data_IF_468208472675
#
_entry.id   IF_468208472675
#
_cell.length_a   1.000
_cell.length_b   1.000
_cell.length_c   1.000
_cell.angle_alpha   90.00
_cell.angle_beta   90.00
_cell.angle_gamma   90.00
#
_symmetry.space_group_name_H-M   'P 1'
#
loop_
_entity.id
_entity.type
_entity.pdbx_description
1 polymer ?
#
# COMPACT_ATOMS: atom_id res chain seq x y z
N UNK A 1 -2.43 19.75 1.26
CA UNK A 1 -1.38 18.28 1.01
C UNK A 1 -1.60 17.94 2.43
N UNK A 2 -1.39 16.75 3.10
CA UNK A 2 -1.38 16.37 4.45
C UNK A 2 -0.03 17.39 5.54
N UNK A 3 0.89 17.39 5.14
CA UNK A 3 1.75 17.98 5.38
C UNK A 3 1.50 19.96 5.38
N UNK A 4 1.00 20.21 5.04
CA UNK A 4 0.55 21.67 5.07
C UNK A 4 -0.09 21.97 6.05
N UNK A 5 -1.72 21.14 5.71
CA UNK A 5 -2.43 20.93 6.57
C UNK A 5 -2.01 20.85 8.05
N UNK A 6 -1.32 19.87 8.30
CA UNK A 6 -1.03 19.62 9.84
C UNK A 6 0.04 20.77 10.28
N UNK A 7 0.72 21.28 9.30
CA UNK A 7 1.93 22.80 9.44
C UNK A 7 0.72 24.11 10.03
N UNK A 8 0.05 23.86 9.07
CA UNK A 8 -1.58 25.43 9.52
C UNK A 8 -2.17 25.18 10.50
N UNK A 9 -2.14 24.24 11.52
CA UNK A 9 -2.87 23.58 12.95
C UNK A 9 -1.83 24.28 14.19
N UNK A 10 -0.84 24.57 13.97
CA UNK A 10 0.51 25.14 14.44
C UNK A 10 0.42 23.95 15.55
N UNK A 11 0.65 22.88 15.64
CA UNK A 11 0.55 21.58 16.21
C UNK A 11 2.52 20.91 15.96
N UNK A 12 2.74 20.60 16.80
CA UNK A 12 4.04 20.35 17.34
C UNK A 12 4.01 18.98 16.38
N UNK A 13 4.23 18.65 15.30
CA UNK A 13 4.49 17.33 14.44
C UNK A 13 6.03 16.77 14.82
N UNK A 14 5.75 15.68 14.97
CA UNK A 14 7.28 15.09 15.12
C UNK A 14 7.44 14.54 13.58
N UNK A 15 7.47 14.83 12.73
CA UNK A 15 7.45 14.39 11.32
C UNK A 15 8.55 14.55 10.60
N UNK A 16 8.99 13.71 9.84
CA UNK A 16 10.19 13.17 8.81
C UNK A 16 9.49 13.13 7.47
N UNK A 17 10.38 13.85 6.71
CA UNK A 17 10.03 13.40 4.99
C UNK A 17 10.76 12.88 4.37
N UNK A 18 11.21 12.05 3.55
CA UNK A 18 11.74 11.43 2.66
C UNK A 18 11.34 11.56 1.15
N UNK A 19 12.06 12.01 0.57
CA UNK A 19 11.34 12.28 -1.15
C UNK A 19 12.79 12.02 -2.12
N UNK A 20 12.55 10.97 -2.86
CA UNK A 20 13.37 10.30 -4.20
C UNK A 20 13.16 10.55 -5.45
N UNK A 21 13.68 11.48 -5.67
CA UNK A 21 13.71 12.03 -7.62
C UNK A 21 14.25 11.28 -8.41
N UNK A 22 14.69 11.49 -9.54
CA UNK A 22 16.08 10.68 -10.38
C UNK A 22 16.60 11.34 -10.82
N UNK A 23 16.37 12.88 -10.88
CA UNK A 23 17.78 14.22 -10.81
C UNK A 23 17.35 15.38 -10.31
N UNK A 24 17.71 16.48 -10.07
CA UNK A 24 17.87 17.22 -9.17
C UNK A 24 16.45 18.24 -10.19
N UNK A 25 16.46 18.43 -11.45
CA UNK A 25 15.69 19.18 -12.51
C UNK A 25 14.18 18.42 -12.35
N UNK A 26 14.02 17.19 -11.71
CA UNK A 26 12.81 16.42 -11.25
C UNK A 26 11.93 16.56 -10.19
N UNK A 27 12.86 17.53 -9.35
CA UNK A 27 12.01 18.00 -7.98
C UNK A 27 11.13 18.75 -8.50
N UNK A 28 9.39 17.83 -7.74
CA UNK A 28 8.38 19.52 -8.03
C UNK A 28 8.34 19.57 -6.89
N UNK A 29 7.97 20.65 -6.09
CA UNK A 29 7.59 21.26 -4.77
C UNK A 29 8.90 21.67 -4.24
N UNK A 30 9.98 21.93 -5.00
CA UNK A 30 11.08 21.99 -4.54
C UNK A 30 11.58 23.21 -3.62
N UNK A 31 10.60 24.47 -3.64
CA UNK A 31 10.88 25.45 -3.12
C UNK A 31 9.99 25.09 -1.21
N UNK A 32 9.11 23.96 -1.34
CA UNK A 32 8.37 23.53 -0.27
C UNK A 32 9.60 22.47 0.60
N UNK A 33 10.54 21.66 -0.20
CA UNK A 33 10.64 20.37 0.10
C UNK A 33 12.23 21.88 0.57
N UNK A 34 12.90 21.78 0.10
CA UNK A 34 14.38 22.50 0.19
C UNK A 34 14.01 23.71 1.19
N UNK A 35 12.85 24.75 1.23
CA UNK A 35 12.87 25.74 2.39
C UNK A 35 11.92 25.88 3.00
N UNK A 36 11.06 25.75 2.98
CA UNK A 36 9.83 26.35 3.34
C UNK A 36 9.18 25.43 4.58
N UNK A 37 9.41 23.32 4.56
CA UNK A 37 9.23 23.01 5.70
C UNK A 37 10.22 23.10 6.85
N UNK A 38 11.51 22.80 5.94
CA UNK A 38 12.49 23.22 7.18
C UNK A 38 12.80 23.96 7.61
N UNK A 39 12.30 24.79 7.22
CA UNK A 39 12.33 26.47 7.91
C UNK A 39 11.06 26.22 9.00
N UNK A 40 10.16 25.70 9.03
CA UNK A 40 8.78 25.06 9.84
C UNK A 40 9.00 24.18 10.74
N UNK A 41 10.54 23.62 10.88
CA UNK A 41 11.29 22.22 11.88
C UNK A 41 11.14 21.18 11.17
N UNK A 42 10.60 20.89 10.07
CA UNK A 42 10.32 19.70 9.66
C UNK A 42 12.01 19.10 9.12
N UNK A 43 11.72 17.48 9.58
CA UNK A 43 12.83 16.87 8.93
C UNK A 43 12.59 16.66 7.23
N UNK A 44 13.54 17.23 6.42
CA UNK A 44 12.99 16.50 4.86
C UNK A 44 14.11 16.57 4.59
N UNK A 45 14.42 15.18 3.77
CA UNK A 45 15.61 14.32 3.05
C UNK A 45 15.06 14.03 1.45
N UNK A 46 16.01 14.83 0.96
CA UNK A 46 15.56 14.81 -0.62
C UNK A 46 16.81 14.35 -1.58
N UNK A 47 16.92 12.84 -1.95
CA UNK A 47 17.46 12.36 -2.60
C UNK A 47 17.70 12.11 -4.07
N UNK A 48 18.63 11.53 -4.87
CA UNK A 48 18.31 11.80 -6.44
C UNK A 48 19.26 10.15 -7.10
N UNK A 49 18.32 9.05 -7.86
CA UNK A 49 19.25 8.28 -8.04
C UNK A 49 19.89 8.07 -9.01
N UNK A 50 19.81 9.17 -9.75
CA UNK A 50 20.67 9.25 -10.97
C UNK A 50 21.91 10.14 -11.00
N UNK A 51 22.37 10.78 -10.17
CA UNK A 51 23.42 11.80 -9.49
C UNK A 51 24.25 11.35 -8.23
N UNK A 52 25.34 10.95 -8.96
CA UNK A 52 26.65 10.37 -7.45
C UNK A 52 26.77 11.54 -6.51
N UNK A 53 26.80 12.75 -6.72
CA UNK A 53 27.50 13.63 -5.57
C UNK A 53 26.33 14.30 -4.77
N UNK A 54 25.27 13.42 -4.76
CA UNK A 54 24.25 13.73 -2.98
C UNK A 54 25.16 13.56 -2.29
N UNK A 55 25.20 14.53 -1.16
CA UNK A 55 25.44 14.08 0.31
C UNK A 55 24.09 13.40 0.94
N UNK A 56 22.86 12.95 -0.09
CA UNK A 56 21.58 12.32 0.51
C UNK A 56 21.82 11.13 0.52
N UNK A 57 21.92 10.07 1.41
CA UNK A 57 21.41 8.70 1.15
C UNK A 57 20.44 8.11 0.46
N UNK A 58 20.04 7.21 -0.58
CA UNK A 58 19.38 6.37 -1.35
C UNK A 58 18.68 5.87 0.33
N UNK A 59 17.11 5.95 0.14
CA UNK A 59 16.28 5.14 1.28
C UNK A 59 16.10 3.85 0.31
N UNK A 60 16.35 2.73 0.90
CA UNK A 60 16.53 1.41 0.61
C UNK A 60 15.81 0.23 1.87
N UNK A 61 15.39 -0.55 1.41
CA UNK A 61 15.07 -1.35 2.39
C UNK A 61 15.75 -1.78 3.19
N UNK A 62 17.14 -1.95 3.21
CA UNK A 62 18.41 -2.47 3.88
C UNK A 62 18.85 -1.24 4.56
N UNK A 63 18.44 -0.01 4.25
CA UNK A 63 18.83 0.63 5.49
C UNK A 63 18.12 1.75 5.73
N UNK A 64 16.43 1.35 5.53
CA UNK A 64 15.77 1.78 6.16
C UNK A 64 15.51 2.03 8.05
N UNK A 65 15.57 1.18 8.65
CA UNK A 65 15.46 1.01 10.21
C UNK A 65 16.99 1.82 11.08
N UNK A 66 17.79 1.98 9.26
CA UNK A 66 19.38 2.57 10.17
C UNK A 66 19.22 3.72 10.51
N UNK A 67 18.85 4.11 8.99
CA UNK A 67 18.49 6.13 8.66
C UNK A 67 16.86 6.43 9.87
N UNK A 68 16.37 5.80 9.59
CA UNK A 68 14.79 5.43 10.87
C UNK A 68 14.71 4.86 11.72
N UNK A 69 15.76 4.92 12.76
CA UNK A 69 15.30 3.73 13.95
C UNK A 69 14.26 4.00 14.68
N UNK A 70 13.09 4.84 14.54
CA UNK A 70 12.04 4.80 15.41
C UNK A 70 10.58 5.18 14.41
N UNK A 71 11.30 4.88 13.17
CA UNK A 71 9.70 4.40 12.44
C UNK A 71 8.72 3.38 12.84
N UNK A 72 9.36 2.44 13.75
CA UNK A 72 8.64 1.25 14.41
C UNK A 72 7.38 1.95 15.28
N UNK A 73 7.78 2.96 15.61
CA UNK A 73 7.26 3.68 16.57
C UNK A 73 5.46 4.70 15.45
N UNK A 74 5.99 5.47 15.28
CA UNK A 74 5.39 6.35 13.94
C UNK A 74 4.28 5.21 13.08
N UNK A 75 3.68 6.57 12.41
CA UNK A 75 2.31 6.61 11.17
C UNK A 75 3.36 6.24 10.31
N UNK A 76 3.70 5.59 9.22
CA UNK A 76 4.39 5.44 8.07
C UNK A 76 3.15 5.62 6.74
N UNK A 77 3.65 7.02 6.10
CA UNK A 77 2.63 7.24 4.53
C UNK A 77 3.66 6.94 3.27
N UNK A 78 3.74 5.95 2.71
CA UNK A 78 4.16 5.22 1.45
C UNK A 78 3.02 5.13 0.12
N UNK A 79 3.95 6.63 -0.76
CA UNK A 79 3.72 6.54 -2.33
C UNK A 79 5.19 6.66 -3.04
N UNK A 80 4.55 6.12 -4.07
CA UNK A 80 5.90 5.66 -5.17
C UNK A 80 5.78 4.88 -6.18
N UNK A 81 6.94 4.29 -6.89
CA UNK A 81 6.60 3.30 -8.15
C UNK A 81 6.34 2.12 -7.33
N UNK A 82 5.79 1.02 -7.73
CA UNK A 82 5.46 -0.27 -7.54
C UNK A 82 6.47 -0.73 -6.59
N UNK A 83 7.75 -1.30 -7.42
CA UNK A 83 8.78 -1.95 -6.97
C UNK A 83 9.39 -1.22 -5.49
N UNK A 84 9.03 0.35 -5.75
CA UNK A 84 9.96 0.79 -4.16
C UNK A 84 9.24 0.34 -2.92
N UNK A 85 7.54 0.94 -3.08
CA UNK A 85 6.79 0.63 -2.52
C UNK A 85 6.54 -1.33 -1.89
N UNK A 86 6.70 -2.11 -2.68
CA UNK A 86 6.92 -3.16 -2.42
C UNK A 86 8.55 -3.55 -1.67
N UNK A 87 8.82 -2.88 -1.80
CA UNK A 87 10.34 -3.31 -1.23
C UNK A 87 10.38 -2.78 0.34
N UNK A 88 10.09 -1.46 0.29
CA UNK A 88 9.85 -0.99 1.80
C UNK A 88 8.47 -2.08 2.48
N UNK A 89 7.59 -2.01 1.86
CA UNK A 89 6.24 -2.71 3.00
C UNK A 89 7.34 -4.56 3.18
N UNK A 90 7.59 -4.37 2.33
CA UNK A 90 8.19 -6.36 3.01
C UNK A 90 9.43 -6.03 3.81
N UNK A 91 9.78 -4.96 3.68
CA UNK A 91 11.54 -4.79 4.88
C UNK A 91 10.22 -4.63 5.89
N UNK A 92 9.35 -3.42 5.89
CA UNK A 92 8.53 -3.35 7.74
C UNK A 92 7.70 -4.15 7.82
N UNK A 93 7.65 -5.20 7.41
CA UNK A 93 6.63 -6.58 7.42
C UNK A 93 8.09 -7.62 7.97
N UNK A 94 8.79 -7.65 7.39
CA UNK A 94 9.73 -8.13 8.13
C UNK A 94 10.69 -7.95 9.02
N UNK A 95 10.44 -6.48 9.90
CA UNK A 95 10.78 -5.96 10.84
C UNK A 95 9.87 -5.86 11.87
N UNK A 96 8.60 -6.70 11.75
CA UNK A 96 7.51 -7.09 12.46
C UNK A 96 6.64 -5.39 12.74
N UNK A 97 6.28 -4.13 11.82
CA UNK A 97 6.08 -3.16 11.45
C UNK A 97 4.22 -3.69 11.83
N UNK A 98 3.97 -2.58 12.52
CA UNK A 98 2.24 -2.69 12.83
C UNK A 98 1.70 -2.27 11.61
N UNK A 99 1.59 -3.00 10.25
CA UNK A 99 0.70 -2.90 9.01
C UNK A 99 -0.42 -1.45 9.55
N UNK A 100 -1.25 -1.46 10.84
CA UNK A 100 -2.59 -0.38 10.71
C UNK A 100 -2.08 0.87 10.81
N UNK A 101 -0.64 0.92 11.24
CA UNK A 101 -0.28 2.17 11.08
C UNK A 101 0.88 2.79 9.92
N UNK A 102 0.62 1.53 8.73
CA UNK A 102 1.13 1.93 7.24
C UNK A 102 0.24 2.52 6.52
N UNK A 103 0.23 3.41 6.08
CA UNK A 103 -1.02 3.97 5.02
C UNK A 103 0.14 4.37 3.36
N UNK A 104 -0.90 3.29 2.18
CA UNK A 104 -0.04 3.63 1.27
C UNK A 104 -1.08 4.08 -0.15
N UNK A 105 -0.71 4.82 -1.00
CA UNK A 105 -1.67 4.82 -2.25
C UNK A 105 -0.65 4.51 -3.30
N UNK A 106 -1.44 3.98 -4.44
CA UNK A 106 -0.32 3.81 -5.64
C UNK A 106 -1.40 4.58 -6.53
N UNK A 107 -0.67 5.36 -7.57
CA UNK A 107 -0.59 5.79 -8.86
C UNK A 107 -0.74 4.88 -10.28
N UNK A 108 -0.72 3.61 -10.21
CA UNK A 108 -0.56 2.64 -11.14
C UNK A 108 -1.84 1.94 -11.42
N UNK A 109 -2.23 1.53 -12.74
CA UNK A 109 -3.10 1.28 -13.25
C UNK A 109 -2.67 -0.53 -13.25
N UNK A 110 -3.13 -1.10 -12.60
CA UNK A 110 -2.56 -2.18 -12.14
C UNK A 110 -2.85 -3.58 -13.48
N UNK A 111 -2.36 -3.60 -14.45
CA UNK A 111 -2.54 -4.81 -15.17
C UNK A 111 -1.80 -6.38 -14.70
N UNK A 112 -3.09 -6.43 -14.01
CA UNK A 112 -2.45 -8.06 -12.74
C UNK A 112 -2.81 -9.46 -13.73
N UNK A 113 -2.23 -9.51 -14.65
CA UNK A 113 -2.09 -10.95 -15.24
C UNK A 113 -1.62 -12.13 -14.12
N UNK A 114 -1.15 -11.94 -12.83
CA UNK A 114 -1.41 -12.40 -11.69
C UNK A 114 -3.01 -12.82 -11.24
N UNK A 115 -3.69 -13.92 -11.81
CA UNK A 115 -4.94 -14.24 -11.17
C UNK A 115 -5.07 -15.02 -10.07
N UNK A 116 -3.99 -15.36 -9.31
CA UNK A 116 -3.13 -16.51 -8.57
C UNK A 116 -3.22 -17.68 -9.12
N UNK A 117 -2.94 -18.51 -8.69
CA UNK A 117 -2.53 -19.95 -8.67
C UNK A 117 -3.15 -21.45 -8.46
N UNK A 118 -4.34 -20.98 -7.30
CA UNK A 118 -5.31 -21.76 -6.93
C UNK A 118 -5.87 -22.81 -8.24
N UNK A 119 -5.97 -23.90 -7.79
CA UNK A 119 -6.66 -24.90 -8.49
C UNK A 119 -8.17 -25.10 -7.67
N UNK A 120 -9.16 -24.48 -8.35
CA UNK A 120 -10.80 -24.97 -7.35
C UNK A 120 -10.70 -26.09 -7.84
N UNK A 121 -10.68 -27.12 -8.43
CA UNK A 121 -11.10 -28.61 -8.61
C UNK A 121 -10.35 -29.49 -7.35
N UNK A 122 -9.25 -28.66 -7.05
CA UNK A 122 -8.51 -30.07 -6.21
C UNK A 122 -8.93 -28.73 -4.92
N UNK A 123 -8.78 -27.69 -4.26
CA UNK A 123 -8.76 -26.40 -3.54
C UNK A 123 -10.75 -26.04 -3.73
N UNK A 124 -11.09 -26.37 -2.10
CA UNK A 124 -12.79 -25.37 -2.22
C UNK A 124 -12.33 -24.33 -1.50
N UNK A 125 -11.84 -23.38 -1.87
CA UNK A 125 -11.41 -22.47 -0.94
C UNK A 125 -12.61 -21.49 -0.88
N UNK A 126 -12.95 -20.63 0.19
CA UNK A 126 -13.90 -19.59 1.02
C UNK A 126 -13.13 -18.34 1.38
N UNK A 127 -14.00 -17.97 1.32
CA UNK A 127 -13.86 -16.38 1.41
C UNK A 127 -15.18 -15.76 2.89
N UNK A 128 -14.76 -15.25 4.28
CA UNK A 128 -15.10 -14.86 4.79
C UNK A 128 -15.35 -13.26 5.20
N UNK A 129 -16.08 -12.49 4.91
CA UNK A 129 -16.66 -11.12 5.49
C UNK A 129 -16.83 -10.98 7.19
N UNK A 130 -15.96 -10.35 7.66
CA UNK A 130 -15.93 -10.59 9.01
C UNK A 130 -17.31 -9.92 9.61
N UNK A 131 -17.50 -8.68 9.58
CA UNK A 131 -18.41 -7.43 10.07
C UNK A 131 -20.11 -8.02 9.26
N UNK A 132 -19.85 -7.88 7.79
CA UNK A 132 -21.06 -8.72 7.34
C UNK A 132 -21.37 -9.99 7.36
N UNK A 133 -20.29 -11.03 8.13
CA UNK A 133 -20.75 -12.47 8.94
C UNK A 133 -21.31 -13.25 7.34
N UNK A 134 -20.79 -12.59 6.54
CA UNK A 134 -21.18 -13.99 4.80
C UNK A 134 -19.77 -14.66 4.66
N UNK A 135 -20.44 -15.41 4.35
CA UNK A 135 -19.24 -16.82 3.91
C UNK A 135 -19.48 -17.33 2.56
N UNK A 136 -18.70 -17.49 1.52
CA UNK A 136 -19.08 -17.76 0.12
C UNK A 136 -17.97 -18.92 0.09
N UNK A 137 -18.61 -20.05 -0.23
CA UNK A 137 -17.79 -21.35 -0.71
C UNK A 137 -16.98 -20.66 -2.10
N UNK A 138 -16.49 -21.12 -2.50
CA UNK A 138 -15.91 -20.71 -4.15
C UNK A 138 -16.35 -21.98 -4.69
N UNK A 139 -16.32 -21.79 -6.41
CA UNK A 139 -16.41 -23.26 -7.24
C UNK A 139 -15.80 -22.75 -8.27
N UNK A 140 -15.06 -23.95 -9.07
CA UNK A 140 -14.68 -23.47 -10.65
C UNK A 140 -15.15 -22.32 -11.03
N UNK A 141 -16.47 -21.71 -10.97
CA UNK A 141 -16.92 -21.07 -11.89
C UNK A 141 -16.63 -19.53 -11.59
N UNK A 142 -15.72 -19.55 -10.25
CA UNK A 142 -15.39 -18.30 -9.54
C UNK A 142 -13.40 -18.52 -9.99
N UNK A 143 -13.31 -19.13 -10.76
CA UNK A 143 -11.68 -18.83 -11.06
C UNK A 143 -11.41 -18.08 -11.84
N UNK A 144 -10.46 -17.48 -12.01
CA UNK A 144 -10.08 -15.70 -12.55
C UNK A 144 -10.84 -14.87 -12.48
N UNK A 145 -12.17 -14.91 -11.38
CA UNK A 145 -12.81 -13.54 -11.09
C UNK A 145 -12.01 -12.99 -9.98
N UNK A 146 -12.16 -11.62 -10.13
CA UNK A 146 -11.50 -10.62 -8.84
C UNK A 146 -12.50 -10.52 -7.53
N UNK A 147 -12.08 -10.96 -6.48
CA UNK A 147 -12.83 -10.39 -5.02
C UNK A 147 -13.97 -9.94 -4.94
N UNK A 148 -14.01 -8.57 -5.91
CA UNK A 148 -15.30 -7.84 -5.97
C UNK A 148 -16.46 -8.60 -6.86
N UNK A 149 -15.45 -8.82 -7.92
CA UNK A 149 -16.44 -9.93 -9.11
C UNK A 149 -17.31 -11.10 -8.10
N UNK A 150 -16.63 -11.73 -7.64
CA UNK A 150 -17.05 -12.51 -6.88
C UNK A 150 -18.21 -12.36 -5.57
N UNK A 151 -17.84 -11.11 -4.89
CA UNK A 151 -18.47 -10.94 -3.83
C UNK A 151 -19.71 -10.51 -4.56
N UNK A 152 -19.49 -9.45 -5.27
CA UNK A 152 -21.30 -9.31 -6.55
C UNK A 152 -21.81 -10.08 -6.97
N UNK A 153 -20.94 -11.41 -7.34
CA UNK A 153 -22.05 -12.98 -7.64
C UNK A 153 -22.52 -13.57 -6.06
N UNK A 154 -22.59 -13.22 -5.63
CA UNK A 154 -22.80 -13.98 -4.29
C UNK A 154 -24.01 -12.94 -3.59
N UNK A 155 -24.10 -11.79 -4.39
CA UNK A 155 -25.07 -10.56 -3.20
C UNK A 155 -24.63 -9.59 -2.64
N UNK A 156 -23.17 -9.76 -2.29
CA UNK A 156 -22.40 -9.35 -1.50
C UNK A 156 -22.59 -7.73 -2.37
N UNK A 157 -23.01 -6.54 -1.62
CA UNK A 157 -23.10 -5.76 -2.01
C UNK A 157 -21.63 -4.19 -0.92
N UNK A 158 -20.37 -4.45 -1.72
CA UNK A 158 -19.73 -3.46 -1.84
C UNK A 158 -19.11 -2.52 -2.57
N UNK A 159 -18.74 -1.43 -1.70
CA UNK A 159 -18.31 0.14 -2.32
C UNK A 159 -17.07 0.00 -3.71
N UNK A 160 -17.34 0.44 -4.43
CA UNK A 160 -16.96 0.38 -6.06
C UNK A 160 -16.42 1.70 -6.37
N UNK A 161 -15.57 2.10 -7.03
CA UNK A 161 -15.37 3.61 -7.95
C UNK A 161 -14.65 2.71 -9.07
N UNK A 162 -13.80 3.18 -9.44
CA UNK A 162 -12.69 2.83 -10.34
C UNK A 162 -12.54 1.51 -11.35
N UNK A 163 -12.84 0.23 -10.66
CA UNK A 163 -12.74 -0.65 -10.69
C UNK A 163 -11.25 -1.30 -11.52
N UNK A 164 -10.28 -0.43 -11.29
CA UNK A 164 -8.57 -0.30 -12.06
C UNK A 164 -7.96 -0.35 -10.72
N UNK A 165 -8.36 -0.63 -9.41
CA UNK A 165 -7.21 -0.75 -8.33
C UNK A 165 -6.51 0.56 -7.97
N UNK A 166 -7.30 1.69 -8.54
CA UNK A 166 -6.23 2.71 -7.92
C UNK A 166 -6.86 3.96 -7.16
N UNK A 167 -8.37 4.11 -7.27
CA UNK A 167 -9.25 4.63 -6.51
C UNK A 167 -9.42 4.68 -4.49
N UNK A 168 -8.86 3.25 -4.68
CA UNK A 168 -9.09 2.53 -2.95
C UNK A 168 -10.62 2.59 -2.46
N UNK A 169 -11.79 3.11 -3.32
CA UNK A 169 -13.12 2.54 -2.68
C UNK A 169 -13.21 1.38 -2.21
N UNK A 170 -12.76 0.69 -3.07
CA UNK A 170 -13.06 -1.07 -2.99
C UNK A 170 -12.33 -2.08 -1.74
N UNK A 171 -11.44 -1.36 -1.45
CA UNK A 171 -9.59 -1.29 -0.35
C UNK A 171 -10.45 -1.86 0.73
N UNK A 172 -10.40 -3.75 1.17
CA UNK A 172 -10.49 -3.87 2.38
C UNK A 172 -9.35 -4.44 3.30
N UNK A 173 -9.01 -4.66 4.29
CA UNK A 173 -7.88 -5.60 5.00
C UNK A 173 -7.76 -6.68 5.02
N UNK A 174 -7.12 -6.99 4.31
CA UNK A 174 -6.95 -8.56 4.88
C UNK A 174 -6.36 -9.74 5.93
N UNK A 175 -7.27 -9.92 7.03
CA UNK A 175 -7.06 -10.62 8.00
C UNK A 175 -6.39 -11.67 8.39
N UNK A 176 -6.87 -12.54 7.44
CA UNK A 176 -6.13 -14.22 7.22
C UNK A 176 -5.73 -14.65 5.85
N UNK A 177 -5.35 -15.57 5.42
CA UNK A 177 -5.27 -16.20 4.03
C UNK A 177 -4.13 -14.89 3.01
N UNK A 178 -3.86 -15.97 1.80
CA UNK A 178 -3.22 -14.82 0.53
C UNK A 178 -4.19 -14.58 -0.50
N UNK A 179 -3.96 -13.52 -0.87
CA UNK A 179 -4.37 -13.00 -2.21
C UNK A 179 -3.08 -12.72 -3.09
N UNK A 180 -4.02 -12.68 -4.60
CA UNK A 180 -3.18 -12.29 -5.95
C UNK A 180 -3.30 -11.09 -6.24
N UNK A 181 -2.33 -10.37 -7.15
CA UNK A 181 -2.81 -9.27 -7.95
C UNK A 181 -2.46 -7.85 -6.85
N UNK A 182 -3.44 -7.04 -6.76
CA UNK A 182 -3.51 -5.65 -5.95
C UNK A 182 -3.51 -6.00 -4.69
N UNK A 183 -2.26 -6.39 -3.62
CA UNK A 183 -1.99 -6.10 -2.82
C UNK A 183 -0.99 -4.90 -1.89
N UNK A 184 -1.08 -4.55 -0.87
CA UNK A 184 -0.09 -3.48 -0.19
C UNK A 184 -0.23 -3.83 1.27
N UNK A 185 1.12 -4.60 1.94
CA UNK A 185 0.59 -5.09 3.61
C UNK A 185 -0.42 -5.93 3.63
N UNK A 186 -1.53 -5.47 4.25
CA UNK A 186 -2.60 -5.86 4.32
C UNK A 186 -4.14 -5.15 3.34
N UNK A 187 -3.69 -4.52 2.71
CA UNK A 187 -4.31 -3.68 2.00
C UNK A 187 -5.02 -4.14 0.93
N UNK A 188 -6.06 -5.04 0.78
CA UNK A 188 -6.65 -5.81 -0.64
C UNK A 188 -7.71 -4.67 -1.15
N UNK A 189 -7.19 -4.59 -2.86
CA UNK A 189 -7.77 -3.57 -3.70
C UNK A 189 -8.62 -4.72 -4.37
N UNK A 190 -10.17 -5.04 -4.09
CA UNK A 190 -11.10 -6.56 -4.16
C UNK A 190 -11.10 -6.54 -5.74
N UNK A 191 -10.99 -4.98 -6.74
CA UNK A 191 -11.58 -4.89 -8.32
C UNK A 191 -10.24 -5.54 -9.02
N UNK A 192 -8.95 -5.25 -8.07
CA UNK A 192 -7.41 -6.05 -9.39
C UNK A 192 -6.84 -7.18 -8.45
N UNK A 193 -7.84 -7.82 -7.43
CA UNK A 193 -6.94 -8.83 -6.54
C UNK A 193 -7.81 -10.15 -6.72
N UNK A 194 -7.16 -11.10 -6.37
CA UNK A 194 -7.27 -12.58 -7.42
C UNK A 194 -7.37 -13.78 -5.27
N UNK A 195 -8.24 -14.77 -4.97
CA UNK A 195 -8.09 -15.71 -4.57
C UNK A 195 -6.95 -16.26 -4.53
N UNK A 196 -5.77 -16.57 -3.59
CA UNK A 196 -4.71 -17.35 -3.83
C UNK A 196 -4.70 -18.43 -2.95
N UNK A 197 -5.13 -18.23 -1.64
CA UNK A 197 -5.23 -19.65 -0.27
C UNK A 197 -6.63 -20.16 -0.62
N UNK A 198 -6.78 -21.56 0.17
CA UNK A 198 -7.76 -22.01 0.43
C UNK A 198 -8.86 -21.15 1.35
N UNK A 199 -8.65 -20.34 2.05
CA UNK A 199 -9.37 -19.57 3.47
C UNK A 199 -8.95 -18.00 3.23
N UNK A 200 -9.87 -17.38 2.88
CA UNK A 200 -9.43 -15.80 3.24
C UNK A 200 -10.50 -14.83 4.02
N UNK A 201 -9.88 -14.13 4.74
CA UNK A 201 -10.52 -13.05 5.63
C UNK A 201 -10.75 -11.94 5.40
N UNK A 202 -11.54 -11.53 5.22
CA UNK A 202 -11.49 -10.11 4.62
C UNK A 202 -12.43 -9.15 5.68
N UNK A 203 -11.48 -7.91 6.47
CA UNK A 203 -12.10 -7.23 7.28
C UNK A 203 -13.67 -5.99 6.60
N UNK A 204 -14.67 -6.47 6.51
CA UNK A 204 -15.78 -6.04 5.57
C UNK A 204 -17.36 -6.44 6.57
#
# INVERSE_FOLDING_TARGET
>A
LIISDLLAQNKSVDLAIYAQFSKQKDVIFANSLNQQWPAQGVSVEVAFTQETDSQHWLLTAENLLVQYPDLLEGDVYLCGPTGFMDNMINALVAANFNLAKLHCERFVTVDSEDTGKLDFNVVQPSIYFKHLNQHIQLTTEDEGKSLLQIARQYGINLESGCQKGMCGTCKLTLKEGKIAGNQLGNAVYLCTSYPDSARIVLDA
#
